data_IF_831603786747
#
_entry.id   IF_831603786747
#
_cell.length_a   1.000
_cell.length_b   1.000
_cell.length_c   1.000
_cell.angle_alpha   90.00
_cell.angle_beta   90.00
_cell.angle_gamma   90.00
#
_symmetry.space_group_name_H-M   'P 1'
#
loop_
_entity.id
_entity.type
_entity.pdbx_description
1 polymer ?
#
# COMPACT_ATOMS: atom_id res chain seq x y z
N UNK A 1 -39.57 -2.48 -18.47
CA UNK A 1 -39.08 -3.52 -17.72
C UNK A 1 -38.08 -3.78 -17.40
N UNK A 2 -37.59 -3.61 -16.10
CA UNK A 2 -36.62 -3.81 -14.82
C UNK A 2 -35.63 -4.77 -15.72
N UNK A 3 -34.37 -4.86 -16.14
CA UNK A 3 -33.28 -5.71 -16.47
C UNK A 3 -33.26 -7.07 -15.06
N UNK A 4 -33.01 -7.94 -15.02
CA UNK A 4 -32.70 -8.91 -14.43
C UNK A 4 -31.57 -8.50 -13.20
N UNK A 5 -30.63 -7.72 -13.63
CA UNK A 5 -29.16 -7.13 -12.94
C UNK A 5 -29.83 -5.74 -12.04
N UNK A 6 -30.78 -5.31 -11.83
CA UNK A 6 -31.30 -4.00 -11.24
C UNK A 6 -31.70 -3.97 -9.68
N UNK A 7 -31.36 -5.26 -9.12
CA UNK A 7 -32.01 -5.01 -7.85
C UNK A 7 -31.11 -5.01 -6.90
N UNK A 8 -31.56 -4.07 -6.19
CA UNK A 8 -30.35 -3.47 -4.82
C UNK A 8 -30.81 -4.38 -4.23
N UNK A 9 -29.19 -4.70 -3.74
CA UNK A 9 -29.14 -6.54 -3.10
C UNK A 9 -28.45 -6.11 -1.59
N UNK A 10 -27.77 -4.98 -1.37
CA UNK A 10 -26.44 -4.95 -0.65
C UNK A 10 -26.64 -3.34 0.02
N UNK A 11 -26.06 -3.61 1.28
CA UNK A 11 -26.09 -1.99 2.35
C UNK A 11 -24.48 -1.66 1.94
N UNK A 12 -23.90 -0.40 2.18
CA UNK A 12 -22.78 0.06 1.66
C UNK A 12 -21.62 -0.96 2.71
N UNK A 13 -22.09 -1.21 3.66
CA UNK A 13 -21.09 -2.25 4.44
C UNK A 13 -20.86 -3.44 3.99
N UNK A 14 -21.57 -3.97 3.44
CA UNK A 14 -22.26 -5.20 2.95
C UNK A 14 -21.05 -5.30 1.43
N UNK A 15 -21.36 -4.24 1.18
CA UNK A 15 -20.60 -4.29 -0.52
C UNK A 15 -18.85 -4.15 -0.11
N UNK A 16 -18.79 -2.58 0.80
CA UNK A 16 -17.38 -2.95 1.66
C UNK A 16 -16.44 -4.11 1.54
N UNK A 17 -17.38 -5.16 3.05
CA UNK A 17 -16.93 -6.10 3.48
C UNK A 17 -16.93 -7.13 2.48
N UNK A 18 -17.60 -7.59 1.10
CA UNK A 18 -17.03 -8.33 -0.28
C UNK A 18 -16.18 -7.90 -0.83
N UNK A 19 -15.82 -6.64 -0.93
CA UNK A 19 -15.06 -5.84 -2.31
C UNK A 19 -13.31 -5.71 -1.30
N UNK A 20 -13.76 -5.88 -0.15
CA UNK A 20 -12.21 -5.10 0.45
C UNK A 20 -12.18 -3.72 0.51
N UNK A 21 -13.29 -2.93 -0.31
CA UNK A 21 -12.71 -1.37 -0.48
C UNK A 21 -13.40 -0.48 1.00
N UNK A 22 -13.41 0.66 1.48
CA UNK A 22 -13.74 1.30 2.65
C UNK A 22 -15.20 1.64 2.13
N UNK A 23 -16.13 2.12 2.98
CA UNK A 23 -17.21 2.82 2.89
C UNK A 23 -16.98 4.41 2.55
N UNK A 24 -16.00 4.59 2.81
CA UNK A 24 -15.64 6.00 2.72
C UNK A 24 -14.79 6.09 1.28
N UNK A 25 -13.81 4.95 0.59
CA UNK A 25 -13.93 5.00 -1.05
C UNK A 25 -15.26 4.75 -1.72
N UNK A 26 -15.72 4.04 -1.78
CA UNK A 26 -17.56 3.65 -2.49
C UNK A 26 -18.70 4.98 -2.56
N UNK A 27 -18.30 5.83 -1.19
CA UNK A 27 -18.69 7.11 -1.62
C UNK A 27 -18.54 8.08 -1.91
N UNK A 28 -16.82 7.79 -1.92
CA UNK A 28 -15.87 9.13 -3.29
C UNK A 28 -16.34 8.75 -4.53
N UNK A 29 -16.49 7.17 -4.98
CA UNK A 29 -16.24 6.78 -6.12
C UNK A 29 -17.73 7.13 -6.72
N UNK A 30 -19.09 6.88 -5.79
CA UNK A 30 -20.65 7.27 -5.85
C UNK A 30 -20.24 8.87 -6.45
N UNK A 31 -19.90 9.82 -5.28
CA UNK A 31 -20.11 11.18 -5.37
C UNK A 31 -18.92 11.81 -6.51
N UNK A 32 -18.03 11.06 -6.78
CA UNK A 32 -17.34 11.83 -7.65
C UNK A 32 -16.87 11.31 -8.86
N UNK A 33 -17.28 10.37 -8.86
CA UNK A 33 -17.52 10.00 -10.19
C UNK A 33 -18.63 9.03 -11.01
N UNK A 34 -19.80 9.36 -9.98
CA UNK A 34 -21.09 8.27 -10.50
C UNK A 34 -20.97 6.82 -10.52
N UNK A 35 -20.15 6.55 -10.37
CA UNK A 35 -19.16 5.45 -10.55
C UNK A 35 -20.75 4.36 -9.77
N UNK A 36 -21.00 4.38 -8.77
CA UNK A 36 -22.43 3.87 -8.18
C UNK A 36 -23.68 4.36 -8.18
N UNK A 37 -24.82 3.44 -8.53
CA UNK A 37 -26.20 4.00 -8.75
C UNK A 37 -26.62 3.61 -7.86
N UNK A 38 -26.83 3.57 -6.41
CA UNK A 38 -28.05 3.18 -4.81
C UNK A 38 -29.13 3.83 -5.15
N UNK A 39 -29.92 3.04 -5.32
CA UNK A 39 -31.24 3.29 -4.75
C UNK A 39 -31.73 3.14 -3.21
N UNK A 40 -33.08 4.25 -3.59
CA UNK A 40 -32.88 4.51 -1.81
C UNK A 40 -34.37 3.56 -1.18
N UNK A 41 -33.77 2.86 -0.60
CA UNK A 41 -35.48 2.07 0.68
C UNK A 41 -35.77 2.88 0.99
N UNK A 42 -37.10 2.13 1.01
CA UNK A 42 -38.26 3.09 2.15
C UNK A 42 -38.03 3.66 3.10
N UNK A 43 -37.18 2.94 3.74
CA UNK A 43 -36.39 3.39 5.04
C UNK A 43 -35.10 4.88 4.82
N UNK A 44 -34.83 5.12 3.75
CA UNK A 44 -33.49 6.06 3.18
C UNK A 44 -32.43 5.84 2.83
N UNK A 45 -32.25 4.28 3.21
CA UNK A 45 -31.14 3.54 3.21
C UNK A 45 -30.19 3.61 2.15
N UNK A 46 -29.41 3.45 1.42
CA UNK A 46 -28.60 3.55 0.17
C UNK A 46 -28.83 1.88 -0.04
N UNK A 47 -28.90 1.05 -1.21
CA UNK A 47 -28.78 -0.07 -1.38
C UNK A 47 -28.23 -0.06 -3.10
N UNK A 48 -27.12 -1.44 -3.19
CA UNK A 48 -26.22 -1.13 -4.46
C UNK A 48 -26.96 -2.38 -4.75
N UNK A 49 -26.89 -2.48 -6.06
CA UNK A 49 -26.92 -3.37 -7.17
C UNK A 49 -26.03 -4.40 -7.61
N UNK A 50 -26.21 -5.62 -8.15
CA UNK A 50 -25.10 -6.54 -8.42
C UNK A 50 -24.49 -5.75 -9.78
N UNK A 51 -24.65 -5.08 -10.23
CA UNK A 51 -24.18 -4.06 -11.32
C UNK A 51 -23.39 -3.51 -10.92
N UNK A 52 -24.06 -2.27 -9.68
CA UNK A 52 -22.56 -1.57 -8.67
C UNK A 52 -21.17 -2.53 -8.23
N UNK A 53 -21.65 -3.47 -7.72
CA UNK A 53 -20.61 -4.79 -7.32
C UNK A 53 -19.84 -4.94 -8.52
N UNK A 54 -19.99 -5.41 -9.58
CA UNK A 54 -19.58 -5.17 -10.78
C UNK A 54 -18.16 -4.35 -11.40
N UNK A 55 -18.96 -3.09 -11.46
CA UNK A 55 -18.21 -2.18 -11.33
C UNK A 55 -17.00 -1.61 -10.69
N UNK A 56 -17.12 -1.72 -9.17
CA UNK A 56 -16.47 -1.63 -8.14
C UNK A 56 -14.95 -2.77 -8.76
N UNK A 57 -15.78 -3.86 -9.05
CA UNK A 57 -14.36 -4.97 -8.78
C UNK A 57 -13.70 -4.32 -10.72
N UNK A 58 -14.68 -3.70 -11.21
CA UNK A 58 -13.70 -3.32 -12.83
C UNK A 58 -12.78 -2.30 -12.15
N UNK A 59 -13.27 -1.33 -11.27
CA UNK A 59 -12.22 -0.18 -10.71
C UNK A 59 -11.24 -0.98 -10.41
N UNK A 60 -11.34 -1.97 -9.20
CA UNK A 60 -10.23 -2.46 -8.40
C UNK A 60 -9.20 -2.47 -8.97
N UNK A 61 -10.08 -3.75 -10.78
CA UNK A 61 -8.94 -4.41 -11.10
C UNK A 61 -7.80 -3.30 -12.13
N UNK A 62 -8.42 -2.13 -12.84
CA UNK A 62 -8.00 -0.74 -13.44
C UNK A 62 -6.82 -0.03 -12.37
N UNK A 63 -7.22 -0.07 -11.18
CA UNK A 63 -6.40 0.67 -10.12
C UNK A 63 -5.15 -0.21 -9.99
N UNK A 64 -5.58 -1.55 -10.20
CA UNK A 64 -4.38 -2.51 -9.92
C UNK A 64 -2.87 -2.92 -10.93
N UNK A 65 -3.80 -2.42 -12.23
CA UNK A 65 -3.07 -1.98 -13.09
C UNK A 65 -2.22 -0.32 -13.62
N UNK A 66 -2.59 0.47 -12.24
CA UNK A 66 -1.66 1.98 -12.20
C UNK A 66 -2.60 2.80 -12.96
N UNK A 67 -4.14 2.43 -13.29
CA UNK A 67 -4.57 3.70 -13.61
C UNK A 67 -5.12 4.82 -12.60
N UNK A 68 -4.97 5.77 -12.62
CA UNK A 68 -5.64 6.66 -11.68
C UNK A 68 -7.15 6.62 -11.52
N UNK A 69 -7.76 6.64 -10.05
CA UNK A 69 -9.02 6.70 -9.87
C UNK A 69 -10.13 7.20 -10.88
N UNK A 70 -9.69 8.34 -11.47
CA UNK A 70 -10.26 9.06 -12.29
C UNK A 70 -10.60 8.70 -13.91
N UNK A 71 -9.73 7.77 -13.78
CA UNK A 71 -9.22 7.23 -15.19
C UNK A 71 -10.36 5.69 -15.84
N UNK A 72 -9.79 4.64 -14.13
CA UNK A 72 -10.42 3.95 -14.55
C UNK A 72 -12.20 3.77 -13.67
N UNK A 73 -12.54 4.96 -13.39
CA UNK A 73 -14.00 5.71 -13.05
C UNK A 73 -14.51 5.50 -14.78
N UNK A 74 -13.39 6.09 -15.40
CA UNK A 74 -14.50 6.29 -16.87
C UNK A 74 -14.35 5.39 -17.80
N UNK A 75 -13.53 4.58 -17.56
CA UNK A 75 -13.31 3.22 -18.30
C UNK A 75 -14.13 2.60 -17.72
N UNK A 76 -14.67 2.42 -16.06
CA UNK A 76 -15.71 1.35 -16.20
C UNK A 76 -17.22 1.91 -16.97
N UNK A 77 -17.35 2.91 -16.31
CA UNK A 77 -18.68 3.65 -17.05
C UNK A 77 -18.83 3.60 -18.52
N UNK A 78 -17.48 3.70 -19.44
CA UNK A 78 -17.56 3.55 -20.59
C UNK A 78 -17.88 1.84 -21.22
N UNK A 79 -17.39 1.29 -20.37
CA UNK A 79 -17.63 -0.50 -20.62
C UNK A 79 -19.05 -0.89 -19.99
N UNK A 80 -19.59 -0.42 -19.28
CA UNK A 80 -21.11 -0.44 -18.90
C UNK A 80 -22.28 0.33 -19.53
N UNK A 81 -21.40 1.11 -21.04
CA UNK A 81 -22.27 1.96 -21.30
C UNK A 81 -23.34 2.97 -20.96
N UNK A 82 -22.70 3.56 -19.63
CA UNK A 82 -23.51 4.35 -18.90
C UNK A 82 -23.00 5.78 -18.89
N UNK A 83 -22.11 5.73 -19.64
CA UNK A 83 -21.89 7.33 -19.81
C UNK A 83 -22.33 8.37 -20.74
N UNK A 84 -23.23 9.17 -19.90
CA UNK A 84 -23.89 10.30 -20.19
C UNK A 84 -22.92 11.20 -20.41
N UNK A 85 -23.14 11.59 -22.16
CA UNK A 85 -22.30 12.53 -23.08
C UNK A 85 -21.84 13.90 -22.68
N UNK A 86 -21.12 14.08 -21.52
CA UNK A 86 -20.68 15.37 -21.44
C UNK A 86 -19.27 15.18 -21.14
N UNK A 87 -18.28 15.50 -22.08
CA UNK A 87 -16.97 15.30 -22.30
C UNK A 87 -16.33 16.46 -20.98
N UNK A 88 -16.15 15.71 -19.60
CA UNK A 88 -15.14 16.24 -19.08
C UNK A 88 -13.97 16.18 -19.48
N UNK A 89 -13.13 17.61 -19.71
CA UNK A 89 -11.91 17.59 -20.65
C UNK A 89 -11.10 16.82 -19.84
N UNK A 90 -10.14 16.13 -20.77
CA UNK A 90 -9.22 15.02 -20.81
C UNK A 90 -7.98 16.17 -19.68
N UNK A 91 -7.78 15.36 -18.41
CA UNK A 91 -7.02 16.12 -17.73
C UNK A 91 -5.52 15.25 -18.02
N UNK A 92 -4.93 16.47 -18.78
CA UNK A 92 -3.39 16.09 -19.33
C UNK A 92 -2.81 15.29 -18.41
N UNK A 93 -1.42 14.72 -18.62
CA UNK A 93 -0.40 13.77 -17.71
C UNK A 93 -0.36 15.17 -16.84
N UNK A 94 -0.18 16.19 -16.77
CA UNK A 94 0.37 17.65 -16.16
C UNK A 94 -0.23 18.03 -15.18
N UNK A 95 -1.79 18.12 -15.05
CA UNK A 95 -2.68 18.23 -14.30
C UNK A 95 -2.88 16.66 -13.10
N UNK A 96 -3.00 15.72 -13.06
CA UNK A 96 -2.45 14.22 -11.89
C UNK A 96 -1.41 14.77 -11.48
N UNK A 97 0.03 15.14 -12.17
CA UNK A 97 0.96 15.38 -11.41
C UNK A 97 1.14 16.55 -10.61
N UNK A 98 0.45 17.46 -11.12
CA UNK A 98 0.41 18.83 -10.46
C UNK A 98 -0.44 18.46 -8.73
N UNK A 99 -1.77 17.84 -9.34
CA UNK A 99 -2.64 17.64 -7.55
C UNK A 99 -2.14 16.37 -7.29
N UNK A 100 -1.31 15.21 -7.17
CA UNK A 100 -0.27 14.78 -6.07
C UNK A 100 0.67 15.49 -5.72
N UNK A 101 2.01 16.54 -6.11
CA UNK A 101 2.56 17.44 -5.85
C UNK A 101 1.78 18.45 -4.60
N UNK A 102 0.32 18.90 -5.27
CA UNK A 102 -0.40 19.51 -3.87
C UNK A 102 -0.55 18.60 -3.16
N UNK A 103 -0.99 17.69 -2.86
CA UNK A 103 -1.36 17.05 -2.01
C UNK A 103 -0.37 16.24 -1.29
N UNK A 104 0.32 15.99 -1.73
CA UNK A 104 2.11 15.80 -1.08
C UNK A 104 2.49 16.84 -0.12
N UNK A 105 2.45 17.94 -0.66
CA UNK A 105 2.63 19.33 0.42
C UNK A 105 1.24 19.80 1.38
N UNK A 106 0.50 19.60 0.89
CA UNK A 106 -0.68 19.57 1.85
C UNK A 106 -0.10 18.50 3.46
N UNK A 107 -0.05 17.45 2.78
CA UNK A 107 0.39 16.28 3.60
C UNK A 107 1.44 16.93 5.09
N UNK A 108 2.62 17.23 4.01
CA UNK A 108 3.65 17.91 4.58
C UNK A 108 3.17 18.79 5.70
N UNK A 109 2.88 19.94 5.11
CA UNK A 109 2.61 21.14 6.21
C UNK A 109 1.64 20.97 7.14
N UNK A 110 0.24 19.79 7.00
CA UNK A 110 -0.60 19.34 7.89
C UNK A 110 0.76 18.32 9.33
N UNK A 111 1.08 17.65 8.81
CA UNK A 111 1.94 16.98 9.47
C UNK A 111 3.03 17.91 10.42
N UNK A 112 3.62 18.81 9.79
CA UNK A 112 4.80 19.75 10.08
C UNK A 112 3.93 20.44 11.08
N UNK A 113 2.61 20.94 10.88
CA UNK A 113 1.92 21.51 11.86
C UNK A 113 1.26 20.96 13.20
N UNK A 114 1.65 19.59 13.31
CA UNK A 114 0.88 18.63 14.30
C UNK A 114 -0.79 18.76 14.35
N UNK A 115 -1.24 18.90 12.61
CA UNK A 115 -2.57 18.82 12.05
C UNK A 115 -3.07 17.62 12.31
N UNK A 116 -3.71 16.50 13.10
CA UNK A 116 -4.18 14.93 12.31
C UNK A 116 -5.25 15.11 11.63
N UNK A 117 -6.36 15.71 12.15
CA UNK A 117 -7.68 16.23 11.22
C UNK A 117 -7.27 16.27 9.89
N UNK A 118 -6.46 17.10 9.79
CA UNK A 118 -6.04 17.63 7.97
C UNK A 118 -4.70 16.84 7.31
N UNK A 119 -3.97 16.24 7.95
CA UNK A 119 -3.28 15.23 7.78
C UNK A 119 -4.03 13.83 7.30
N UNK A 120 -5.36 13.32 8.20
CA UNK A 120 -6.15 12.16 7.78
C UNK A 120 -7.08 12.38 6.69
N UNK A 121 -7.62 13.82 6.01
CA UNK A 121 -8.28 14.38 5.34
C UNK A 121 -7.58 14.31 3.79
N UNK A 122 -6.42 14.55 4.13
CA UNK A 122 -5.23 14.59 3.20
C UNK A 122 -5.15 13.18 2.44
N UNK A 123 -4.83 12.35 3.15
CA UNK A 123 -4.66 10.96 3.03
C UNK A 123 -5.85 9.95 2.48
N UNK A 124 -7.18 10.38 3.31
CA UNK A 124 -8.44 9.99 2.47
C UNK A 124 -8.81 10.46 0.97
N UNK A 125 -8.24 11.86 0.83
CA UNK A 125 -8.35 12.17 -0.71
C UNK A 125 -7.18 11.50 -1.35
N UNK A 126 -6.11 11.27 -1.21
CA UNK A 126 -4.62 10.83 -2.25
C UNK A 126 -5.14 9.39 -2.32
N UNK A 127 -5.80 8.55 -1.16
CA UNK A 127 -6.22 6.65 -2.02
C UNK A 127 -7.73 7.03 -2.47
N UNK A 128 -8.51 7.94 -2.49
CA UNK A 128 -9.31 8.55 -3.41
C UNK A 128 -9.24 8.52 -4.58
N UNK A 129 -8.20 9.43 -5.12
CA UNK A 129 -7.83 10.38 -6.07
C UNK A 129 -6.87 9.21 -7.00
N UNK A 130 -6.03 8.64 -6.43
CA UNK A 130 -4.80 7.68 -6.77
C UNK A 130 -5.18 6.06 -6.87
N UNK A 131 -4.38 5.32 -7.55
CA UNK A 131 -4.08 4.07 -6.57
C UNK A 131 -3.64 4.08 -5.55
N UNK A 132 -3.56 2.89 -4.92
CA UNK A 132 -2.57 2.80 -3.60
C UNK A 132 -0.65 2.45 -3.94
N UNK A 133 -1.03 1.50 -4.23
CA UNK A 133 0.72 2.03 -4.84
C UNK A 133 1.20 3.50 -5.19
N UNK A 134 0.72 4.77 -6.42
CA UNK A 134 0.85 5.50 -6.84
C UNK A 134 1.12 6.24 -5.48
N UNK A 135 0.07 6.17 -4.69
CA UNK A 135 0.22 6.96 -3.22
C UNK A 135 1.58 6.83 -2.19
N UNK A 136 1.53 5.28 -2.32
CA UNK A 136 2.62 4.86 -1.30
C UNK A 136 4.19 5.55 -2.19
N UNK A 137 4.34 4.76 -3.44
CA UNK A 137 5.32 5.49 -3.89
C UNK A 137 6.16 6.67 -4.14
N UNK A 138 4.79 7.31 -4.63
CA UNK A 138 5.12 8.92 -4.97
C UNK A 138 5.17 9.96 -3.83
N UNK A 139 3.92 9.59 -2.83
CA UNK A 139 3.96 10.21 -1.89
C UNK A 139 4.06 9.67 -0.18
N UNK A 140 4.27 8.82 0.23
CA UNK A 140 4.47 8.48 1.24
C UNK A 140 6.17 8.07 1.89
N UNK A 141 7.11 7.31 0.62
CA UNK A 141 8.05 6.99 0.53
C UNK A 141 8.84 7.98 0.39
N UNK A 142 8.56 9.20 -0.22
CA UNK A 142 9.04 10.16 -0.63
C UNK A 142 9.66 11.22 0.76
N UNK A 143 8.09 11.14 1.38
CA UNK A 143 7.95 12.15 2.67
C UNK A 143 9.08 11.46 3.92
N UNK A 144 9.00 9.99 3.76
CA UNK A 144 9.29 9.56 4.92
C UNK A 144 11.20 9.54 4.53
N UNK A 145 11.78 9.65 2.94
CA UNK A 145 13.10 10.09 3.07
C UNK A 145 13.25 11.07 3.65
N UNK A 146 12.45 12.32 2.84
CA UNK A 146 12.33 13.84 3.75
C UNK A 146 12.54 13.43 4.84
N UNK A 147 11.89 13.14 5.82
CA UNK A 147 11.48 13.19 7.07
C UNK A 147 13.16 13.10 7.80
N UNK A 148 13.35 11.71 6.97
CA UNK A 148 14.55 11.51 8.00
C UNK A 148 16.19 12.20 7.69
N UNK A 149 15.81 12.37 6.24
CA UNK A 149 16.81 13.39 6.04
C UNK A 149 16.67 14.98 6.83
N UNK A 150 15.47 15.23 6.95
CA UNK A 150 15.63 16.71 7.90
C UNK A 150 15.51 16.42 9.53
N UNK A 151 15.09 15.27 9.99
CA UNK A 151 15.58 14.98 11.16
C UNK A 151 17.29 14.71 11.35
N UNK A 152 18.20 14.22 11.12
CA UNK A 152 19.46 13.85 10.39
C UNK A 152 20.34 15.65 10.33
N UNK A 153 19.57 16.46 9.80
CA UNK A 153 19.94 17.97 9.75
C UNK A 153 19.79 18.78 10.95
N UNK A 154 18.77 17.98 11.57
CA UNK A 154 17.90 18.75 12.87
C UNK A 154 17.23 19.85 12.28
N UNK A 155 16.71 20.27 10.90
CA UNK A 155 15.43 20.17 10.74
C UNK A 155 14.30 20.01 11.09
N UNK A 156 13.93 18.78 11.50
CA UNK A 156 13.16 18.39 11.99
C UNK A 156 13.11 17.77 13.73
N UNK A 157 12.28 18.54 14.51
CA UNK A 157 12.26 18.07 15.93
C UNK A 157 12.02 16.61 15.60
N UNK A 158 12.64 15.85 17.07
CA UNK A 158 11.53 14.84 17.59
C UNK A 158 10.51 14.77 17.67
N UNK A 159 9.85 15.56 17.78
CA UNK A 159 8.64 15.60 18.38
C UNK A 159 7.42 15.92 16.83
N UNK A 160 8.74 16.48 15.71
CA UNK A 160 7.94 15.92 14.45
C UNK A 160 8.11 15.04 13.49
N UNK A 161 9.06 14.36 13.69
CA UNK A 161 9.15 12.90 13.74
C UNK A 161 8.22 12.29 13.97
N UNK A 162 8.15 11.84 15.35
CA UNK A 162 7.33 10.78 16.42
C UNK A 162 5.98 11.21 15.89
N UNK A 163 5.35 12.31 15.26
CA UNK A 163 3.81 12.77 15.11
C UNK A 163 4.18 12.16 13.88
N UNK A 164 4.63 12.54 12.87
CA UNK A 164 4.40 12.14 11.39
C UNK A 164 4.29 10.80 11.38
N UNK A 165 5.31 9.91 11.96
CA UNK A 165 5.87 8.40 11.81
C UNK A 165 4.32 7.55 12.24
N UNK A 166 3.79 8.05 13.72
CA UNK A 166 2.76 7.40 14.15
C UNK A 166 1.11 7.76 13.14
N UNK A 167 1.39 8.84 13.02
CA UNK A 167 0.02 9.02 11.99
C UNK A 167 0.38 8.06 10.37
N UNK A 168 1.04 7.79 9.91
CA UNK A 168 1.47 7.09 8.85
C UNK A 168 1.52 5.64 9.08
N UNK A 169 2.06 5.10 10.12
CA UNK A 169 1.96 4.26 10.57
C UNK A 169 0.59 3.46 11.39
N UNK A 170 0.22 4.31 11.62
CA UNK A 170 -1.18 4.08 12.05
C UNK A 170 -2.23 3.78 10.33
N UNK A 171 -1.80 4.54 9.39
CA UNK A 171 -2.54 4.27 8.30
C UNK A 171 -2.22 3.27 7.31
N UNK A 172 -0.87 3.08 7.31
CA UNK A 172 -0.29 1.34 6.71
C UNK A 172 -0.55 0.51 7.93
N UNK A 173 -0.85 0.32 8.94
CA UNK A 173 -1.47 -0.47 9.64
C UNK A 173 -3.05 -1.07 9.72
N UNK A 174 -3.51 0.20 9.03
CA UNK A 174 -5.01 0.12 8.66
C UNK A 174 -5.24 -0.98 6.94
N UNK A 175 -3.97 -0.81 6.85
CA UNK A 175 -4.01 -1.24 5.12
C UNK A 175 -3.09 -2.90 5.23
N UNK A 176 -2.67 -3.15 6.50
CA UNK A 176 -2.04 -4.24 6.54
C UNK A 176 -2.90 -5.28 7.06
N UNK A 177 -4.27 -4.84 7.60
CA UNK A 177 -5.02 -6.07 7.51
C UNK A 177 -5.45 -6.89 6.37
N UNK A 178 -5.48 -8.11 7.64
CA UNK A 178 -6.22 -9.50 6.74
C UNK A 178 -4.54 -10.15 6.28
N UNK A 179 -3.38 -9.82 6.18
CA UNK A 179 -1.86 -10.21 5.54
C UNK A 179 -1.80 -11.74 5.51
N UNK A 180 -2.08 -12.47 6.54
CA UNK A 180 -1.89 -14.12 6.80
C UNK A 180 -3.40 -14.89 6.08
N UNK A 181 -4.30 -13.82 5.70
CA UNK A 181 -5.16 -14.56 4.35
C UNK A 181 -4.89 -14.73 2.99
N UNK A 182 -3.71 -14.43 2.28
CA UNK A 182 -3.46 -15.11 1.28
C UNK A 182 -3.27 -16.22 0.77
N UNK A 183 -3.75 -16.20 -0.55
CA UNK A 183 -3.54 -18.31 -1.28
C UNK A 183 -2.63 -18.64 -1.70
N UNK A 184 -1.67 -17.41 -1.99
CA UNK A 184 -0.34 -17.12 -2.74
C UNK A 184 1.12 -17.61 -1.89
N UNK A 185 2.30 -17.42 -2.47
CA UNK A 185 3.23 -17.43 -1.79
C UNK A 185 3.73 -17.10 -0.57
N UNK A 186 4.40 -17.47 0.79
CA UNK A 186 4.24 -16.59 2.41
C UNK A 186 5.46 -15.44 1.93
N UNK A 187 5.76 -14.59 2.48
CA UNK A 187 6.62 -13.88 2.69
C UNK A 187 7.20 -13.81 4.28
N UNK A 188 8.33 -13.97 4.78
CA UNK A 188 8.39 -13.58 6.22
C UNK A 188 9.19 -11.72 5.80
N UNK A 189 8.93 -10.82 6.65
CA UNK A 189 9.12 -9.97 6.24
C UNK A 189 9.75 -9.36 7.78
N UNK A 190 10.92 -8.50 8.02
CA UNK A 190 11.47 -8.37 8.92
C UNK A 190 12.96 -7.40 8.81
N UNK A 191 13.53 -6.50 10.23
CA UNK A 191 14.39 -5.93 10.44
C UNK A 191 14.99 -6.55 11.13
N UNK A 192 16.98 -6.94 11.11
CA UNK A 192 17.84 -7.72 11.37
C UNK A 192 17.44 -6.62 13.36
N UNK A 193 18.30 -7.14 14.49
CA UNK A 193 18.30 -6.85 15.86
C UNK A 193 19.44 -5.19 15.52
N UNK A 194 18.57 -4.00 16.08
CA UNK A 194 19.04 -3.02 16.49
C UNK A 194 18.55 -1.86 15.06
N UNK A 195 17.90 -2.89 14.36
CA UNK A 195 17.08 -2.02 12.92
C UNK A 195 16.05 -1.39 13.43
N UNK A 196 15.72 0.11 13.44
CA UNK A 196 14.28 0.19 13.92
C UNK A 196 13.29 0.83 12.65
N UNK A 197 13.81 1.22 11.31
CA UNK A 197 13.28 1.77 10.41
C UNK A 197 12.62 0.41 10.02
N UNK A 198 11.35 0.16 9.61
CA UNK A 198 10.54 -0.86 9.11
C UNK A 198 9.46 -0.40 8.04
N UNK A 199 9.15 0.82 8.19
CA UNK A 199 7.86 1.28 7.77
C UNK A 199 8.24 1.39 5.97
N UNK A 200 9.33 1.44 5.41
CA UNK A 200 9.29 0.90 4.06
C UNK A 200 9.39 -0.33 3.82
N UNK A 201 9.49 -1.47 5.03
CA UNK A 201 9.48 -2.57 4.89
C UNK A 201 7.49 -3.34 4.85
N UNK A 202 7.14 -2.71 5.52
CA UNK A 202 5.75 -2.61 5.98
C UNK A 202 5.01 -2.44 4.44
N UNK A 203 5.75 -0.31 4.07
CA UNK A 203 4.97 -0.83 2.61
C UNK A 203 5.40 -2.07 1.40
N UNK A 204 6.56 -2.27 1.64
CA UNK A 204 6.42 -3.32 0.27
C UNK A 204 5.45 -4.44 0.96
N UNK A 205 5.59 -5.22 2.49
CA UNK A 205 4.42 -5.83 2.44
C UNK A 205 2.72 -5.77 1.94
N UNK A 206 2.21 -4.35 2.01
CA UNK A 206 1.02 -4.06 1.61
C UNK A 206 1.14 -4.16 0.41
N UNK A 207 1.66 -3.82 -0.38
CA UNK A 207 2.26 -3.95 -2.16
C UNK A 207 2.11 -5.42 -2.54
N UNK A 208 3.19 -6.29 -2.04
CA UNK A 208 3.28 -7.46 -1.93
C UNK A 208 1.56 -8.29 -1.70
N UNK A 209 1.82 -8.69 -0.41
CA UNK A 209 0.32 -8.70 -0.21
C UNK A 209 -1.09 -8.66 -1.25
N UNK A 210 -1.32 -7.41 -2.34
CA UNK A 210 -2.29 -6.73 -2.92
C UNK A 210 -1.86 -7.84 -4.15
N UNK A 211 -0.54 -8.44 -4.47
CA UNK A 211 -0.01 -8.95 -5.11
C UNK A 211 -0.25 -10.40 -4.98
N UNK A 212 -1.42 -11.19 -3.70
CA UNK A 212 -1.58 -12.34 -3.80
C UNK A 212 -0.69 -12.85 -2.66
N UNK A 213 0.06 -12.87 -2.20
CA UNK A 213 1.23 -12.88 -0.99
C UNK A 213 0.61 -13.10 0.20
N UNK A 214 0.93 -14.00 0.96
CA UNK A 214 0.49 -14.46 2.56
C UNK A 214 1.77 -13.29 3.28
N UNK A 215 1.63 -12.50 3.89
CA UNK A 215 2.76 -12.14 4.73
C UNK A 215 2.93 -12.04 6.45
N UNK A 216 4.18 -12.69 6.87
CA UNK A 216 4.09 -12.60 8.48
C UNK A 216 5.30 -11.80 8.66
N UNK A 217 4.95 -10.75 9.51
CA UNK A 217 5.28 -9.30 9.15
C UNK A 217 6.19 -9.37 11.01
N UNK A 218 7.19 -9.54 10.70
CA UNK A 218 8.37 -9.16 11.82
C UNK A 218 8.03 -7.98 12.67
N UNK A 219 8.56 -7.10 11.30
CA UNK A 219 9.11 -5.77 11.30
C UNK A 219 10.46 -5.25 12.03
N UNK A 220 10.30 -4.27 13.42
CA UNK A 220 11.72 -3.56 13.60
C UNK A 220 12.41 -5.10 14.82
N UNK A 221 14.24 -4.82 14.62
CA UNK A 221 14.31 -5.58 15.65
C UNK A 221 14.34 -6.95 16.00
N UNK A 222 13.82 -7.67 14.85
CA UNK A 222 13.94 -8.88 14.87
C UNK A 222 14.84 -9.83 15.56
N UNK A 223 15.21 -10.45 16.06
CA UNK A 223 16.34 -11.52 16.77
C UNK A 223 16.30 -12.79 15.33
N UNK A 224 17.58 -12.79 14.89
CA UNK A 224 17.48 -13.83 13.72
C UNK A 224 16.88 -15.03 14.51
N UNK A 225 17.26 -15.61 15.45
CA UNK A 225 17.49 -16.86 15.85
C UNK A 225 15.52 -17.49 15.86
N UNK A 226 14.70 -16.38 16.18
CA UNK A 226 13.29 -16.24 15.71
C UNK A 226 12.87 -16.48 14.67
N UNK A 227 13.30 -15.58 14.11
CA UNK A 227 13.44 -15.31 12.48
C UNK A 227 13.55 -16.65 12.13
N UNK A 228 15.04 -17.41 12.37
CA UNK A 228 14.88 -18.85 11.81
C UNK A 228 14.12 -19.82 12.06
N UNK A 229 13.66 -19.73 13.44
CA UNK A 229 12.31 -20.54 14.04
C UNK A 229 10.96 -20.60 13.49
N UNK A 230 10.76 -19.44 12.64
CA UNK A 230 9.63 -19.36 11.95
C UNK A 230 9.70 -19.47 10.72
N UNK A 231 10.89 -19.29 9.88
CA UNK A 231 11.56 -20.30 8.93
C UNK A 231 10.98 -21.52 8.46
N UNK A 232 11.20 -21.95 9.69
CA UNK A 232 11.43 -23.70 9.80
C UNK A 232 10.40 -24.32 10.17
N UNK A 233 9.45 -23.23 10.76
CA UNK A 233 8.08 -23.60 10.78
C UNK A 233 6.97 -23.32 9.77
N UNK A 234 6.88 -21.74 8.70
CA UNK A 234 6.44 -21.79 8.05
C UNK A 234 6.90 -21.81 6.21
N UNK A 235 8.09 -22.71 6.40
CA UNK A 235 8.32 -22.59 4.74
C UNK A 235 8.02 -21.75 4.00
N UNK A 236 8.71 -20.46 4.49
CA UNK A 236 8.33 -19.08 3.48
C UNK A 236 9.01 -19.16 1.71
N UNK A 237 8.22 -18.85 1.20
CA UNK A 237 8.96 -18.90 -0.34
C UNK A 237 9.90 -17.32 -0.36
N UNK A 238 9.83 -16.51 0.28
CA UNK A 238 10.61 -15.21 0.44
C UNK A 238 10.83 -15.08 1.79
N UNK A 239 11.97 -14.76 2.72
CA UNK A 239 12.53 -13.92 3.44
C UNK A 239 12.92 -12.83 3.15
N UNK A 240 12.16 -11.52 3.94
CA UNK A 240 13.24 -10.35 3.40
C UNK A 240 13.68 -9.81 4.54
N UNK A 241 14.99 -9.20 4.45
CA UNK A 241 15.77 -8.61 6.39
C UNK A 241 15.94 -7.20 4.91
N UNK A 242 15.29 -5.86 5.40
CA UNK A 242 15.57 -4.62 5.58
C UNK A 242 16.19 -3.66 6.36
N UNK A 243 17.52 -3.56 6.07
CA UNK A 243 18.12 -2.16 7.02
C UNK A 243 18.22 -1.26 6.54
N UNK A 244 18.68 0.22 6.99
CA UNK A 244 18.66 1.32 6.27
C UNK A 244 20.55 2.21 6.59
N UNK A 245 21.23 1.08 7.33
CA UNK A 245 22.46 1.02 7.51
C UNK A 245 23.00 -0.16 7.49
N UNK A 246 24.55 -0.13 6.90
CA UNK A 246 24.95 -1.93 6.78
C UNK A 246 25.29 -2.42 8.11
N UNK A 247 25.52 -1.64 9.16
CA UNK A 247 26.13 -2.55 10.41
C UNK A 247 25.20 -3.51 10.74
N UNK A 248 24.49 -3.28 10.70
CA UNK A 248 23.44 -4.52 11.56
C UNK A 248 22.92 -5.68 10.22
N UNK A 249 22.82 -5.44 9.47
CA UNK A 249 23.33 -7.06 8.22
C UNK A 249 24.73 -7.48 8.28
N UNK A 250 26.14 -6.68 8.50
CA UNK A 250 27.17 -6.75 8.31
C UNK A 250 27.49 -7.97 9.62
N UNK A 251 27.40 -6.93 10.37
CA UNK A 251 27.23 -7.88 11.61
C UNK A 251 27.24 -9.41 11.80
N UNK A 252 25.84 -9.55 11.12
CA UNK A 252 25.30 -10.66 10.88
C UNK A 252 25.45 -12.20 9.77
N UNK A 253 26.88 -11.65 9.14
CA UNK A 253 26.91 -12.73 8.24
C UNK A 253 26.95 -14.15 7.90
N UNK A 254 27.32 -14.42 9.18
CA UNK A 254 27.93 -16.07 9.29
C UNK A 254 25.64 -16.42 9.82
N UNK A 255 25.16 -15.74 10.17
CA UNK A 255 23.51 -16.50 10.19
C UNK A 255 22.81 -15.79 9.11
N UNK A 256 23.10 -15.01 8.23
CA UNK A 256 22.31 -14.50 6.83
C UNK A 256 22.80 -15.52 5.92
N UNK A 257 23.98 -16.14 6.55
CA UNK A 257 24.46 -17.39 5.26
C UNK A 257 23.54 -18.70 5.45
N UNK A 258 23.43 -19.07 6.73
CA UNK A 258 22.89 -20.28 7.37
C UNK A 258 21.35 -19.86 6.97
N UNK A 259 20.45 -18.59 7.00
CA UNK A 259 19.21 -18.60 6.80
C UNK A 259 19.02 -18.43 5.18
N UNK A 260 19.69 -18.50 4.44
CA UNK A 260 19.79 -18.37 3.01
C UNK A 260 20.20 -19.49 2.42
N UNK A 261 20.50 -20.56 3.05
CA UNK A 261 20.40 -22.08 2.81
C UNK A 261 18.89 -22.92 3.39
N UNK A 262 18.06 -22.22 4.50
CA UNK A 262 16.53 -22.43 4.99
C UNK A 262 15.82 -22.20 3.64
N UNK A 263 15.91 -21.03 3.31
CA UNK A 263 14.74 -20.08 2.70
C UNK A 263 15.66 -19.25 1.73
N UNK A 264 14.17 -18.91 1.13
CA UNK A 264 15.11 -17.77 -0.29
C UNK A 264 15.09 -16.35 0.45
N UNK A 265 17.11 -15.99 0.62
CA UNK A 265 16.68 -14.79 1.38
C UNK A 265 16.91 -13.61 0.41
N UNK A 266 16.23 -12.71 0.79
CA UNK A 266 16.60 -11.15 0.19
C UNK A 266 16.94 -9.79 1.28
N UNK A 267 18.00 -9.60 0.86
CA UNK A 267 18.15 -7.92 1.57
C UNK A 267 18.00 -6.92 0.78
N UNK A 268 17.28 -5.50 1.85
CA UNK A 268 16.55 -4.65 1.32
C UNK A 268 17.04 -3.52 2.08
N UNK A 269 16.56 -2.55 1.84
CA UNK A 269 17.26 -0.63 1.97
C UNK A 269 18.77 -0.56 1.65
N UNK A 270 18.90 0.69 2.18
CA UNK A 270 20.01 1.71 1.86
C UNK A 270 21.43 0.16 2.65
N UNK A 271 21.11 0.26 3.56
CA UNK A 271 22.05 -0.87 4.27
C UNK A 271 22.82 -2.16 3.65
N UNK A 272 21.81 -2.78 2.32
CA UNK A 272 21.73 -3.75 2.11
C UNK A 272 23.16 -3.52 0.82
N UNK A 273 23.87 -4.43 0.64
CA UNK A 273 25.19 -4.03 -0.56
C UNK A 273 24.81 -5.35 -1.59
N UNK A 274 25.31 -5.00 -2.51
CA UNK A 274 25.67 -6.01 -3.55
C UNK A 274 26.92 -6.91 -2.85
N UNK A 275 27.61 -6.52 -2.25
CA UNK A 275 29.10 -7.39 -1.93
C UNK A 275 28.12 -8.01 -0.59
N UNK A 276 27.46 -7.78 0.28
CA UNK A 276 26.94 -8.40 1.15
C UNK A 276 25.86 -9.37 0.02
N UNK A 277 25.21 -9.43 -0.38
CA UNK A 277 24.12 -9.97 -0.76
C UNK A 277 24.66 -11.32 -1.05
N UNK A 278 26.15 -11.32 -1.94
CA UNK A 278 26.46 -12.23 -3.02
C UNK A 278 27.53 -13.03 -1.87
N UNK A 279 28.15 -12.72 -0.36
CA UNK A 279 28.38 -13.19 0.33
C UNK A 279 28.05 -14.15 1.12
N UNK A 280 26.57 -14.24 1.10
CA UNK A 280 25.29 -14.61 1.66
C UNK A 280 24.41 -15.63 1.29
N UNK A 281 24.97 -15.30 -0.14
CA UNK A 281 23.84 -15.96 -1.01
C UNK A 281 22.75 -15.31 -1.33
N UNK A 282 22.31 -14.06 -0.62
CA UNK A 282 20.54 -13.93 -0.87
C UNK A 282 21.05 -12.95 -2.22
N UNK A 283 19.61 -12.25 -2.51
CA UNK A 283 19.17 -11.73 -3.39
C UNK A 283 19.12 -10.17 -3.14
N UNK A 284 20.00 -9.01 -3.45
CA UNK A 284 19.61 -7.72 -3.32
C UNK A 284 18.33 -7.42 -3.90
N UNK A 285 17.67 -6.30 -3.26
CA UNK A 285 16.71 -5.86 -3.82
C UNK A 285 17.39 -4.34 -3.69
N UNK A 286 17.92 -3.79 -4.90
CA UNK A 286 18.26 -2.61 -5.29
C UNK A 286 17.47 -1.67 -6.04
N UNK A 287 16.09 -2.34 -6.53
CA UNK A 287 15.04 -1.53 -6.67
C UNK A 287 14.03 -0.67 -5.85
N UNK A 288 13.27 0.47 -6.36
CA UNK A 288 12.11 1.12 -5.76
C UNK A 288 11.38 -0.41 -5.58
N UNK A 289 10.75 0.09 -4.07
CA UNK A 289 10.54 -1.22 -3.09
C UNK A 289 8.80 -1.61 -3.53
N UNK A 290 8.39 -0.78 -4.24
CA UNK A 290 6.89 -1.10 -4.56
C UNK A 290 6.87 -1.20 -6.24
N UNK A 291 8.18 -1.15 -6.91
CA UNK A 291 8.58 -1.77 -7.96
C UNK A 291 8.93 -2.96 -8.06
N UNK A 292 9.86 -3.33 -7.10
CA UNK A 292 10.13 -4.87 -6.51
C UNK A 292 9.14 -5.45 -6.12
N UNK A 293 8.13 -5.27 -5.13
CA UNK A 293 6.65 -5.91 -4.82
C UNK A 293 6.21 -6.08 -5.99
N UNK A 294 5.75 -5.20 -6.64
CA UNK A 294 4.77 -5.68 -8.07
C UNK A 294 5.38 -6.67 -8.84
N UNK A 295 6.36 -6.80 -8.83
CA UNK A 295 7.48 -7.22 -9.73
C UNK A 295 7.96 -8.88 -8.92
N UNK A 296 7.63 -8.96 -7.48
CA UNK A 296 8.21 -10.04 -6.91
C UNK A 296 7.07 -11.09 -7.40
N UNK A 297 7.07 -12.00 -8.76
CA UNK A 297 6.63 -13.12 -9.33
C UNK A 297 7.25 -14.55 -8.85
N UNK A 298 6.54 -15.36 -8.64
CA UNK A 298 6.48 -16.70 -8.48
C UNK A 298 7.73 -17.54 -9.60
N UNK A 299 8.42 -18.38 -8.68
CA UNK A 299 9.09 -18.85 -9.73
C UNK A 299 9.16 -20.69 -9.99
#
# INVERSE_FOLDING_TARGET
MESPGDRPLLRIGELSRRLGVTDHALRAWESRYGLLQPVRSAGGFRLYSAADEGRVRQMQAHLAEGLSAAEAARTVLREDGSASADPVPPAGPDLAAATVSELAVALRQALDAFDEPSAQAVFDRLVSDLSLTAVLRDVVLPYLAELGDRWQRGTASVAQEHFATNIIRGRLAGLARGWGGGHGPRAILACPPGEQHDMALMIFGIVLNRNGWSIDYFGANTPLEELERAVDATYPDLVVLAATVPEPLESLRPELAALARRAPLALAGAGATAQLASAVGARLMAGDLVTEAVQARWS
#
